data_IF_184507659823
#
_entry.id   IF_184507659823
#
_cell.length_a   1.000
_cell.length_b   1.000
_cell.length_c   1.000
_cell.angle_alpha   90.00
_cell.angle_beta   90.00
_cell.angle_gamma   90.00
#
_symmetry.space_group_name_H-M   'P 1'
#
loop_
_entity.id
_entity.type
_entity.pdbx_description
1 polymer ?
#
# COMPACT_ATOMS: atom_id res chain seq x y z
N UNK A 1 -52.45 28.82 44.00
CA UNK A 1 -52.35 30.35 44.27
C UNK A 1 -51.65 30.71 44.31
N UNK A 2 -50.65 31.64 43.19
CA UNK A 2 -51.75 32.81 42.43
C UNK A 2 -50.60 33.32 41.74
N UNK A 3 -51.07 33.68 40.30
CA UNK A 3 -50.37 34.21 39.21
C UNK A 3 -51.35 35.56 39.21
N UNK A 4 -50.44 37.11 39.42
CA UNK A 4 -50.39 37.67 37.94
C UNK A 4 -48.93 38.46 38.02
N UNK A 5 -48.40 39.40 37.23
CA UNK A 5 -48.64 39.76 35.88
C UNK A 5 -47.75 40.46 35.37
N UNK A 6 -48.51 40.55 34.20
CA UNK A 6 -47.37 40.69 32.91
C UNK A 6 -47.06 42.56 32.77
N UNK A 7 -45.71 42.92 31.86
CA UNK A 7 -45.47 43.66 31.39
C UNK A 7 -44.53 43.59 30.24
N UNK A 8 -44.84 44.04 28.70
CA UNK A 8 -44.59 43.57 27.40
C UNK A 8 -43.69 44.53 26.56
N UNK A 9 -42.34 44.56 26.38
CA UNK A 9 -41.51 45.34 25.30
C UNK A 9 -41.08 44.68 24.35
N UNK A 10 -41.69 44.99 23.14
CA UNK A 10 -41.34 44.95 21.78
C UNK A 10 -39.64 44.75 21.16
N UNK A 11 -39.62 43.94 20.85
CA UNK A 11 -38.09 44.19 19.68
C UNK A 11 -38.61 42.78 18.47
N UNK A 12 -38.69 43.14 17.44
CA UNK A 12 -38.87 43.03 15.96
C UNK A 12 -37.98 42.06 15.38
N UNK A 13 -38.67 41.11 14.19
CA UNK A 13 -37.95 40.25 13.75
C UNK A 13 -36.89 40.61 13.19
N UNK A 14 -35.19 39.75 13.06
CA UNK A 14 -34.52 39.94 12.12
C UNK A 14 -34.44 38.83 11.70
N UNK A 15 -34.67 38.50 10.71
CA UNK A 15 -34.08 37.67 9.65
C UNK A 15 -32.52 38.28 8.71
N UNK A 16 -31.56 37.96 9.35
CA UNK A 16 -30.40 37.36 8.14
C UNK A 16 -29.31 36.14 8.21
N UNK A 17 -29.03 35.24 7.76
CA UNK A 17 -27.94 34.74 7.36
C UNK A 17 -27.41 33.71 7.80
N UNK A 18 -27.64 32.98 8.37
CA UNK A 18 -27.23 31.40 8.32
C UNK A 18 -26.46 30.73 7.29
N UNK A 19 -26.12 31.40 6.89
CA UNK A 19 -24.76 31.07 5.60
C UNK A 19 -23.85 29.82 6.24
N UNK A 20 -24.05 28.27 6.07
CA UNK A 20 -23.25 26.81 6.17
C UNK A 20 -22.00 27.33 6.34
N UNK A 21 -21.34 27.47 6.76
CA UNK A 21 -19.96 27.40 6.69
C UNK A 21 -19.95 25.47 6.51
N UNK A 22 -19.43 25.27 5.28
CA UNK A 22 -19.21 23.84 4.64
C UNK A 22 -18.27 22.85 5.72
N UNK A 23 -19.11 22.12 5.80
CA UNK A 23 -18.05 20.52 6.73
C UNK A 23 -16.58 20.24 6.04
N UNK A 24 -15.61 20.85 6.37
CA UNK A 24 -13.97 20.58 5.94
C UNK A 24 -13.90 19.14 5.67
N UNK A 25 -14.61 18.00 6.06
CA UNK A 25 -14.69 17.03 5.93
C UNK A 25 -15.69 16.54 5.33
N UNK A 26 -16.52 16.81 4.49
CA UNK A 26 -17.75 16.74 4.01
C UNK A 26 -17.22 16.23 2.24
N UNK A 27 -17.78 15.08 1.53
CA UNK A 27 -17.63 14.35 0.62
C UNK A 27 -17.21 15.86 -0.74
N UNK A 28 -16.44 15.70 -1.35
CA UNK A 28 -16.36 16.27 -2.38
C UNK A 28 -17.04 16.17 -4.11
N UNK A 29 -17.79 16.97 -4.14
CA UNK A 29 -18.39 16.33 -5.70
C UNK A 29 -17.60 17.35 -6.81
N UNK A 30 -17.22 16.68 -8.08
CA UNK A 30 -16.66 17.09 -9.28
C UNK A 30 -18.24 17.06 -10.28
N UNK A 31 -18.13 18.80 -10.53
CA UNK A 31 -19.89 19.15 -11.22
C UNK A 31 -19.19 19.07 -12.73
N UNK A 32 -19.22 18.69 -13.71
CA UNK A 32 -18.64 18.69 -15.13
C UNK A 32 -19.15 19.01 -15.93
N UNK A 33 -19.72 20.19 -17.06
CA UNK A 33 -21.14 20.39 -17.48
C UNK A 33 -20.53 21.42 -18.49
N UNK A 34 -20.78 21.96 -19.58
CA UNK A 34 -20.24 23.03 -20.36
C UNK A 34 -21.17 24.35 -20.30
N UNK A 35 -22.27 23.77 -19.93
CA UNK A 35 -23.89 24.85 -19.52
C UNK A 35 -23.15 25.61 -17.97
N UNK A 36 -23.20 26.93 -17.86
CA UNK A 36 -23.24 27.25 -16.83
C UNK A 36 -24.20 27.46 -15.86
N UNK A 37 -25.35 27.28 -16.32
CA UNK A 37 -26.35 26.91 -15.54
C UNK A 37 -26.97 25.66 -15.16
N UNK A 38 -26.54 24.91 -15.65
CA UNK A 38 -26.70 23.44 -15.13
C UNK A 38 -25.76 23.00 -13.96
N UNK A 39 -24.57 23.68 -14.10
CA UNK A 39 -23.53 23.54 -13.07
C UNK A 39 -24.15 24.82 -11.76
N UNK A 40 -24.43 25.51 -12.27
CA UNK A 40 -24.79 26.34 -11.15
C UNK A 40 -25.94 25.86 -10.06
N UNK A 41 -27.13 25.66 -11.33
CA UNK A 41 -28.26 24.57 -10.40
C UNK A 41 -27.63 23.35 -9.27
N UNK A 42 -27.12 22.29 -10.31
CA UNK A 42 -26.12 21.29 -9.80
C UNK A 42 -25.35 21.50 -8.41
N UNK A 43 -24.60 22.75 -8.69
CA UNK A 43 -24.03 22.80 -7.30
C UNK A 43 -24.77 23.31 -5.63
N UNK A 44 -25.77 24.65 -6.24
CA UNK A 44 -26.44 25.07 -5.11
C UNK A 44 -27.49 23.51 -4.34
N UNK A 45 -27.65 22.80 -5.41
CA UNK A 45 -28.56 21.65 -4.79
C UNK A 45 -27.66 20.69 -3.73
N UNK A 46 -26.68 20.49 -4.25
CA UNK A 46 -25.75 19.52 -3.90
C UNK A 46 -24.91 20.17 -2.59
N UNK A 47 -24.21 21.40 -2.33
CA UNK A 47 -24.36 22.08 -1.32
C UNK A 47 -25.31 22.39 -0.36
N UNK A 48 -26.55 22.75 -0.89
CA UNK A 48 -27.51 21.90 0.44
C UNK A 48 -27.50 20.90 0.99
N UNK A 49 -27.52 19.74 0.52
CA UNK A 49 -27.44 18.40 0.57
C UNK A 49 -25.77 18.27 1.75
N UNK A 50 -25.14 19.29 1.56
CA UNK A 50 -24.00 18.93 2.72
C UNK A 50 -22.83 18.42 1.91
N UNK A 51 -22.85 18.56 0.68
CA UNK A 51 -21.93 17.89 -0.21
C UNK A 51 -20.68 19.68 -0.46
N UNK A 52 -19.11 19.15 -0.55
CA UNK A 52 -18.63 20.31 -1.44
C UNK A 52 -18.38 20.30 -2.61
N UNK A 53 -18.35 20.98 -3.19
CA UNK A 53 -18.66 21.58 -4.90
C UNK A 53 -17.25 21.99 -5.53
N UNK A 54 -16.71 21.03 -6.57
CA UNK A 54 -16.15 21.92 -7.56
C UNK A 54 -16.44 21.68 -8.70
N UNK A 55 -16.73 22.90 -9.82
CA UNK A 55 -16.84 22.36 -10.92
C UNK A 55 -15.61 23.20 -12.43
N UNK A 56 -16.21 21.99 -13.14
CA UNK A 56 -15.10 22.20 -14.47
C UNK A 56 -16.56 22.09 -15.80
N UNK A 57 -16.08 23.49 -16.65
CA UNK A 57 -16.84 23.30 -17.67
C UNK A 57 -16.38 23.30 -19.43
N UNK A 58 -15.44 22.09 -19.37
CA UNK A 58 -14.64 20.94 -20.14
C UNK A 58 -14.27 20.07 -19.54
N UNK A 59 -13.69 18.69 -20.37
CA UNK A 59 -13.35 17.53 -20.51
C UNK A 59 -11.83 18.11 -20.07
N UNK A 60 -11.05 18.87 -20.44
CA UNK A 60 -9.97 19.16 -19.86
C UNK A 60 -9.48 20.00 -18.71
N UNK A 61 -10.81 21.06 -18.46
CA UNK A 61 -10.38 21.55 -16.96
C UNK A 61 -10.81 20.19 -16.10
N UNK A 62 -11.63 19.45 -16.56
CA UNK A 62 -12.03 18.45 -15.26
C UNK A 62 -11.02 17.29 -14.90
N UNK A 63 -9.95 17.34 -16.07
CA UNK A 63 -9.01 16.13 -15.98
C UNK A 63 -8.16 16.85 -14.96
N UNK A 64 -7.80 18.06 -15.20
CA UNK A 64 -6.89 19.24 -14.64
C UNK A 64 -7.51 19.27 -12.62
N UNK A 65 -8.60 19.64 -12.51
CA UNK A 65 -8.95 19.76 -11.31
C UNK A 65 -8.89 18.06 -10.64
N UNK A 66 -9.39 17.07 -11.20
CA UNK A 66 -9.33 15.51 -10.79
C UNK A 66 -7.74 15.33 -10.57
N UNK A 67 -6.68 15.68 -11.42
CA UNK A 67 -5.62 15.31 -11.09
C UNK A 67 -5.09 16.02 -9.25
N UNK A 68 -5.82 17.72 -9.76
CA UNK A 68 -5.23 18.28 -8.24
C UNK A 68 -6.11 18.10 -6.92
N UNK A 69 -7.49 17.38 -7.00
CA UNK A 69 -8.13 17.50 -5.70
C UNK A 69 -8.98 16.54 -5.32
N UNK A 70 -8.48 15.39 -6.27
CA UNK A 70 -9.11 13.98 -6.36
C UNK A 70 -10.41 13.41 -5.32
N UNK A 71 -11.91 14.59 -6.06
CA UNK A 71 -12.79 14.17 -5.84
C UNK A 71 -13.25 12.85 -5.03
N UNK A 72 -14.66 12.84 -4.67
CA UNK A 72 -15.00 11.62 -4.00
C UNK A 72 -16.23 11.01 -5.32
N UNK A 73 -16.86 11.92 -5.75
CA UNK A 73 -17.50 11.12 -7.01
C UNK A 73 -17.30 12.73 -8.04
N UNK A 74 -17.44 12.15 -9.43
CA UNK A 74 -17.60 12.95 -10.49
C UNK A 74 -18.65 13.16 -11.51
N UNK A 75 -20.04 14.15 -11.28
CA UNK A 75 -20.94 14.21 -11.71
C UNK A 75 -20.60 14.68 -13.48
N UNK A 76 -21.21 14.18 -14.47
CA UNK A 76 -19.93 14.27 -15.56
C UNK A 76 -21.25 14.24 -16.78
N UNK A 77 -21.23 15.65 -17.62
CA UNK A 77 -22.43 15.34 -19.00
C UNK A 77 -21.50 14.67 -19.69
N UNK A 78 -22.24 13.99 -20.34
CA UNK A 78 -22.09 13.07 -21.85
C UNK A 78 -21.90 13.93 -22.78
N UNK A 79 -22.53 15.09 -23.34
CA UNK A 79 -22.51 15.70 -24.57
C UNK A 79 -21.64 17.01 -24.27
N UNK A 80 -20.84 17.29 -24.71
CA UNK A 80 -19.47 18.47 -24.48
C UNK A 80 -19.01 18.85 -25.18
N UNK A 81 -18.45 19.96 -25.43
CA UNK A 81 -18.02 20.44 -26.79
C UNK A 81 -16.22 20.20 -26.74
N UNK A 82 -15.82 19.88 -28.17
CA UNK A 82 -14.55 19.50 -28.01
C UNK A 82 -13.92 18.19 -27.38
N UNK A 83 -14.18 17.71 -25.99
CA UNK A 83 -14.22 16.78 -25.61
C UNK A 83 -15.57 16.02 -24.84
N UNK A 84 -16.04 14.96 -25.33
CA UNK A 84 -17.09 14.48 -24.91
C UNK A 84 -17.11 13.46 -23.21
N UNK A 85 -18.27 13.63 -22.95
CA UNK A 85 -18.25 12.56 -21.85
C UNK A 85 -17.82 11.58 -21.29
N UNK A 86 -17.71 10.65 -22.22
CA UNK A 86 -17.53 9.32 -22.61
C UNK A 86 -15.67 9.42 -22.65
N UNK A 87 -15.34 9.92 -23.76
CA UNK A 87 -13.65 10.27 -23.48
C UNK A 87 -13.39 10.86 -22.13
N UNK A 88 -13.60 11.62 -21.50
CA UNK A 88 -13.18 12.81 -20.45
C UNK A 88 -13.50 11.53 -19.36
N UNK A 89 -14.58 10.53 -19.29
CA UNK A 89 -14.48 9.61 -18.32
C UNK A 89 -13.36 8.56 -18.59
N UNK A 90 -13.01 7.93 -19.89
CA UNK A 90 -12.18 6.84 -19.63
C UNK A 90 -10.63 7.92 -19.51
N UNK A 91 -10.53 8.74 -19.56
CA UNK A 91 -9.56 9.37 -19.16
C UNK A 91 -9.19 10.01 -17.71
N UNK A 92 -10.46 10.00 -17.18
CA UNK A 92 -10.20 10.25 -15.83
C UNK A 92 -10.02 8.79 -14.87
N UNK A 93 -10.51 8.01 -15.34
CA UNK A 93 -10.62 6.39 -15.43
C UNK A 93 -8.97 5.93 -15.50
N UNK A 94 -8.46 6.76 -16.32
CA UNK A 94 -6.77 6.02 -15.91
C UNK A 94 -5.45 7.08 -15.59
N UNK A 95 -6.10 8.20 -14.66
CA UNK A 95 -5.16 9.35 -13.55
C UNK A 95 -5.23 8.43 -12.48
N UNK A 96 -3.70 8.34 -11.88
CA UNK A 96 -3.94 7.91 -10.00
C UNK A 96 -5.38 8.61 -9.81
N UNK A 97 -6.02 7.12 -9.07
CA UNK A 97 -7.11 7.20 -8.20
C UNK A 97 -8.41 7.37 -9.05
N UNK A 98 -8.24 7.41 -10.63
CA UNK A 98 -9.43 7.36 -11.29
C UNK A 98 -10.38 5.75 -11.25
N UNK A 99 -10.07 4.46 -11.32
CA UNK A 99 -10.09 3.40 -11.05
C UNK A 99 -10.89 3.37 -9.29
N UNK A 100 -11.02 4.01 -8.56
CA UNK A 100 -11.70 4.06 -7.18
C UNK A 100 -12.51 5.42 -7.28
N UNK A 101 -13.10 6.30 -8.36
CA UNK A 101 -13.83 7.57 -8.13
C UNK A 101 -15.14 7.68 -8.74
N UNK A 102 -15.80 7.29 -8.68
CA UNK A 102 -17.39 7.05 -9.24
C UNK A 102 -17.63 8.18 -10.08
N UNK A 103 -17.81 7.59 -11.65
CA UNK A 103 -18.25 8.78 -12.42
C UNK A 103 -19.65 8.27 -12.58
N UNK A 104 -20.54 9.16 -12.77
CA UNK A 104 -22.21 8.95 -12.38
C UNK A 104 -22.22 10.30 -13.63
N UNK A 105 -22.47 9.22 -14.78
CA UNK A 105 -22.70 10.84 -16.54
C UNK A 105 -24.47 10.97 -16.18
N UNK A 106 -24.59 12.13 -16.40
CA UNK A 106 -25.70 12.69 -16.48
C UNK A 106 -26.00 12.85 -18.45
N UNK A 107 -27.06 12.70 -18.63
CA UNK A 107 -27.09 12.26 -20.48
C UNK A 107 -28.44 12.30 -20.94
N UNK A 108 -28.62 12.52 -22.11
CA UNK A 108 -30.07 12.67 -22.85
C UNK A 108 -29.78 11.20 -23.66
N UNK A 109 -29.94 10.44 -23.02
CA UNK A 109 -29.95 8.93 -23.66
C UNK A 109 -31.45 8.65 -24.32
N UNK A 110 -31.84 8.06 -25.09
CA UNK A 110 -33.21 7.73 -26.09
C UNK A 110 -33.24 6.48 -26.48
N UNK A 111 -32.13 5.48 -26.14
CA UNK A 111 -32.31 4.34 -26.62
C UNK A 111 -30.55 3.58 -25.74
N UNK A 112 -31.09 1.92 -26.05
CA UNK A 112 -30.23 1.08 -25.83
C UNK A 112 -28.55 0.86 -26.12
N UNK A 113 -28.13 1.67 -26.98
CA UNK A 113 -26.56 1.82 -27.77
C UNK A 113 -25.88 2.79 -26.77
N UNK A 114 -26.78 3.96 -26.91
CA UNK A 114 -26.15 4.94 -25.67
C UNK A 114 -26.17 4.93 -24.32
N UNK A 115 -26.79 3.92 -23.58
CA UNK A 115 -26.73 2.97 -22.31
C UNK A 115 -25.27 2.62 -22.35
N UNK A 116 -25.31 1.35 -23.49
CA UNK A 116 -23.91 0.81 -23.70
C UNK A 116 -22.30 1.04 -23.80
N UNK A 117 -22.63 2.57 -24.42
CA UNK A 117 -21.75 3.47 -24.06
C UNK A 117 -21.07 3.94 -22.71
N UNK A 118 -22.05 4.21 -21.97
CA UNK A 118 -22.07 5.26 -20.68
C UNK A 118 -20.93 4.30 -19.98
N UNK A 119 -21.31 3.16 -19.78
CA UNK A 119 -20.72 2.08 -19.03
C UNK A 119 -19.25 1.37 -19.73
N UNK A 120 -18.96 1.32 -21.28
CA UNK A 120 -18.13 1.18 -21.52
C UNK A 120 -16.82 1.91 -21.30
N UNK A 121 -17.55 3.15 -21.36
CA UNK A 121 -16.35 4.37 -21.58
C UNK A 121 -15.91 4.27 -19.61
N UNK A 122 -15.98 3.52 -18.74
CA UNK A 122 -15.96 3.10 -17.27
C UNK A 122 -17.08 4.09 -16.50
N UNK A 123 -18.06 4.60 -16.28
CA UNK A 123 -19.17 5.43 -15.81
C UNK A 123 -19.60 3.61 -14.80
N UNK A 124 -19.99 4.30 -13.66
CA UNK A 124 -20.46 3.46 -13.08
C UNK A 124 -21.83 3.30 -12.69
N UNK A 125 -22.01 4.63 -13.29
CA UNK A 125 -23.94 4.37 -13.56
C UNK A 125 -24.18 6.11 -14.29
N UNK A 126 -25.80 6.02 -14.61
CA UNK A 126 -26.27 7.27 -15.45
C UNK A 126 -27.50 7.89 -14.75
N UNK A 127 -27.85 9.34 -15.22
CA UNK A 127 -29.24 9.84 -14.33
C UNK A 127 -29.62 10.54 -16.57
N UNK A 128 -30.85 10.07 -16.91
CA UNK A 128 -31.25 10.79 -18.17
C UNK A 128 -31.67 12.53 -17.50
N UNK A 129 -31.34 13.66 -18.84
CA UNK A 129 -31.93 14.83 -18.75
C UNK A 129 -33.48 14.50 -19.08
N UNK A 130 -34.31 15.18 -18.46
CA UNK A 130 -34.05 16.41 -17.69
C UNK A 130 -33.90 15.81 -16.17
N UNK A 131 -33.41 16.37 -15.64
CA UNK A 131 -32.79 15.69 -14.09
C UNK A 131 -33.54 15.61 -13.28
N UNK A 132 -33.99 14.61 -12.75
CA UNK A 132 -34.78 14.33 -11.83
C UNK A 132 -33.50 14.28 -10.47
N UNK A 133 -33.94 15.45 -9.05
CA UNK A 133 -32.99 15.74 -8.35
C UNK A 133 -32.93 14.52 -7.44
N UNK A 134 -34.73 14.26 -6.67
CA UNK A 134 -34.56 12.73 -5.87
C UNK A 134 -34.02 12.04 -6.90
N UNK A 135 -33.98 11.13 -7.77
CA UNK A 135 -33.27 10.24 -7.89
C UNK A 135 -31.92 10.69 -8.09
N UNK A 136 -31.09 11.42 -8.34
CA UNK A 136 -29.44 12.04 -8.86
C UNK A 136 -29.21 11.86 -7.20
N UNK A 137 -29.72 12.91 -6.12
CA UNK A 137 -29.33 12.70 -4.85
C UNK A 137 -29.20 11.47 -4.29
N UNK A 138 -30.13 10.29 -4.45
CA UNK A 138 -29.82 8.79 -4.00
C UNK A 138 -29.18 7.88 -4.84
N UNK A 139 -28.88 8.32 -5.63
CA UNK A 139 -27.66 7.89 -6.81
C UNK A 139 -26.10 7.94 -6.02
N UNK A 140 -26.09 9.37 -6.00
CA UNK A 140 -24.74 9.85 -5.14
C UNK A 140 -24.75 9.45 -4.31
N UNK A 141 -25.47 9.45 -3.13
CA UNK A 141 -25.19 9.02 -1.45
C UNK A 141 -25.07 7.63 -1.93
N UNK A 142 -25.57 7.02 -3.02
CA UNK A 142 -25.39 5.28 -2.51
C UNK A 142 -23.86 4.69 -3.49
N UNK A 143 -23.98 5.97 -4.25
CA UNK A 143 -22.32 5.58 -4.97
C UNK A 143 -21.23 5.88 -4.29
N UNK A 144 -21.15 6.86 -3.31
CA UNK A 144 -20.41 7.48 -1.89
C UNK A 144 -19.98 6.30 -1.25
N UNK A 145 -21.45 6.29 -0.44
CA UNK A 145 -21.62 4.76 0.43
C UNK A 145 -20.92 3.79 0.02
N UNK A 146 -20.79 3.05 -1.16
CA UNK A 146 -20.18 2.11 -1.84
C UNK A 146 -18.77 2.18 -1.85
N UNK A 147 -18.37 3.56 -2.21
CA UNK A 147 -16.90 4.09 -2.48
C UNK A 147 -16.22 3.79 -0.69
N UNK A 148 -16.93 4.50 0.17
CA UNK A 148 -15.98 4.53 1.48
C UNK A 148 -16.26 2.98 2.06
N UNK A 149 -17.52 2.21 1.68
CA UNK A 149 -17.30 0.98 2.30
C UNK A 149 -16.06 0.05 1.32
N UNK A 150 -15.85 0.17 0.52
CA UNK A 150 -15.00 -0.38 -0.36
C UNK A 150 -13.08 0.10 -0.14
N UNK A 151 -13.37 1.58 0.57
CA UNK A 151 -11.98 1.98 0.94
C UNK A 151 -11.76 1.68 2.35
N UNK A 152 -13.03 1.49 3.36
CA UNK A 152 -13.04 0.71 4.75
C UNK A 152 -12.30 -0.49 4.14
N UNK A 153 -13.01 -1.47 3.46
CA UNK A 153 -12.55 -2.60 3.32
C UNK A 153 -11.29 -2.83 2.79
N UNK A 154 -10.71 -1.99 1.88
CA UNK A 154 -9.18 -1.82 1.48
C UNK A 154 -8.31 -1.68 2.85
N UNK A 155 -8.69 -0.86 3.73
CA UNK A 155 -7.99 -0.19 4.72
C UNK A 155 -7.91 -1.41 5.54
N UNK A 156 -8.93 -2.14 5.87
CA UNK A 156 -9.07 -3.21 7.01
C UNK A 156 -8.33 -4.64 6.71
N UNK A 157 -8.08 -4.89 5.23
CA UNK A 157 -7.46 -6.11 5.26
C UNK A 157 -6.21 -5.45 4.92
N UNK A 158 -5.59 -4.38 4.48
CA UNK A 158 -4.05 -3.39 4.78
C UNK A 158 -4.28 -3.97 6.62
N UNK A 159 -4.49 -3.41 7.34
CA UNK A 159 -4.25 -3.38 8.37
C UNK A 159 -3.89 -5.01 8.86
N UNK A 160 -5.11 -6.32 8.60
CA UNK A 160 -5.16 -7.56 8.63
C UNK A 160 -3.45 -7.96 8.33
N UNK A 161 -3.50 -7.84 6.89
CA UNK A 161 -2.02 -7.92 6.84
C UNK A 161 -1.20 -7.54 7.57
N UNK A 162 -1.13 -6.32 7.90
CA UNK A 162 -0.20 -6.15 8.66
C UNK A 162 -0.05 -6.19 10.63
N UNK A 163 -0.98 -7.17 10.67
CA UNK A 163 -0.73 -8.03 11.88
C UNK A 163 -0.34 -9.47 11.28
N UNK A 164 -0.28 -9.77 10.38
CA UNK A 164 0.28 -10.82 10.08
C UNK A 164 1.85 -10.55 9.81
N UNK A 165 2.27 -11.82 10.60
CA UNK A 165 3.89 -11.39 10.76
C UNK A 165 4.71 -12.29 9.82
N UNK A 166 3.99 -13.00 8.91
CA UNK A 166 4.44 -14.48 8.38
C UNK A 166 4.36 -14.32 6.86
N UNK A 167 5.18 -14.33 5.99
CA UNK A 167 5.36 -14.60 4.86
C UNK A 167 4.31 -15.67 4.19
N UNK A 168 3.39 -15.42 3.55
CA UNK A 168 2.93 -16.38 2.29
C UNK A 168 3.46 -17.57 1.44
N UNK A 169 4.54 -17.47 1.29
CA UNK A 169 5.15 -18.26 0.36
C UNK A 169 5.95 -19.24 1.67
N UNK A 170 7.13 -18.68 1.94
CA UNK A 170 7.77 -19.52 2.71
C UNK A 170 7.25 -19.88 4.24
N UNK A 171 6.50 -19.26 4.83
CA UNK A 171 5.98 -19.22 6.20
C UNK A 171 6.72 -18.85 7.40
N UNK A 172 8.20 -18.35 6.75
CA UNK A 172 8.63 -17.48 7.98
C UNK A 172 8.60 -16.20 7.88
N UNK A 173 9.19 -15.27 9.35
CA UNK A 173 8.27 -14.01 9.67
C UNK A 173 8.59 -13.40 8.13
N UNK A 174 7.91 -12.38 7.46
CA UNK A 174 7.43 -11.35 6.67
C UNK A 174 8.84 -10.04 7.04
N UNK A 175 8.98 -9.39 5.82
CA UNK A 175 10.04 -8.13 6.07
C UNK A 175 10.15 -7.14 6.98
N UNK A 176 8.56 -7.07 6.82
CA UNK A 176 7.64 -6.25 8.21
C UNK A 176 7.60 -6.61 9.92
N UNK A 177 7.91 -7.72 9.98
CA UNK A 177 8.08 -8.50 11.15
C UNK A 177 9.88 -8.40 11.57
N UNK A 178 11.02 -8.60 10.21
CA UNK A 178 11.56 -8.43 10.89
C UNK A 178 12.49 -6.82 10.86
N UNK A 179 11.96 -5.80 10.58
CA UNK A 179 12.21 -5.08 10.84
C UNK A 179 11.65 -4.27 12.09
N UNK A 180 10.17 -4.84 12.91
CA UNK A 180 9.68 -4.24 14.27
C UNK A 180 11.12 -4.80 15.33
N UNK A 181 11.24 -6.30 14.54
CA UNK A 181 11.88 -7.22 16.16
C UNK A 181 13.37 -6.29 15.77
N UNK A 182 13.86 -6.31 14.55
CA UNK A 182 15.19 -5.69 14.82
C UNK A 182 15.35 -4.42 15.52
N UNK A 183 14.44 -3.34 15.15
CA UNK A 183 14.08 -2.29 16.20
C UNK A 183 14.44 -2.31 17.32
N UNK A 184 13.15 -3.30 18.11
CA UNK A 184 13.31 -3.57 19.28
C UNK A 184 14.14 -4.43 20.20
N UNK A 185 15.14 -5.38 19.53
CA UNK A 185 16.16 -6.39 19.84
C UNK A 185 17.13 -5.45 20.02
N UNK A 186 17.59 -4.28 18.82
CA UNK A 186 18.54 -3.49 18.90
C UNK A 186 18.57 -2.67 20.46
N UNK A 187 17.55 -1.85 20.83
CA UNK A 187 17.24 -1.32 21.68
C UNK A 187 17.12 -2.33 23.02
N UNK A 188 16.50 -3.40 23.15
CA UNK A 188 16.79 -4.21 24.15
C UNK A 188 18.35 -4.66 24.58
N UNK A 189 19.18 -5.04 23.48
CA UNK A 189 20.79 -5.81 23.33
C UNK A 189 21.62 -4.37 24.02
N UNK A 190 21.46 -3.28 23.67
CA UNK A 190 22.25 -2.04 24.14
C UNK A 190 21.79 -1.63 25.56
N UNK A 191 20.55 -1.90 25.88
CA UNK A 191 20.19 -1.72 27.47
C UNK A 191 21.11 -3.21 28.24
N UNK A 192 20.78 -3.86 27.62
CA UNK A 192 21.36 -5.70 28.75
C UNK A 192 22.87 -5.06 28.51
N UNK A 193 23.60 -4.39 27.36
CA UNK A 193 25.24 -4.96 26.95
C UNK A 193 25.24 -6.31 26.60
N UNK A 194 24.69 -6.88 25.65
CA UNK A 194 24.33 -7.99 24.94
C UNK A 194 25.14 -7.53 23.57
N UNK A 195 25.07 -8.74 22.84
CA UNK A 195 25.75 -8.48 21.22
C UNK A 195 24.50 -9.14 20.73
N UNK A 196 24.34 -7.89 19.43
CA UNK A 196 23.60 -8.29 18.56
C UNK A 196 23.85 -8.93 17.36
N UNK A 197 23.26 -10.38 16.57
CA UNK A 197 24.13 -10.34 15.22
C UNK A 197 23.21 -10.54 14.17
N UNK A 198 23.47 -10.08 12.89
CA UNK A 198 22.61 -10.15 11.67
C UNK A 198 23.03 -11.05 10.66
N UNK A 199 22.56 -11.35 10.44
CA UNK A 199 22.69 -12.37 9.19
C UNK A 199 21.89 -11.91 7.65
N UNK A 200 22.42 -11.02 6.39
CA UNK A 200 21.81 -11.43 5.43
C UNK A 200 21.75 -12.73 4.49
N UNK A 201 21.31 -12.95 3.73
CA UNK A 201 21.40 -14.41 3.20
C UNK A 201 20.52 -14.38 1.98
N UNK A 202 21.40 -14.61 0.78
CA UNK A 202 20.59 -14.41 -0.81
C UNK A 202 21.17 -15.74 -1.67
N UNK A 203 20.13 -16.37 -2.06
CA UNK A 203 20.41 -17.71 -2.79
C UNK A 203 20.90 -17.64 -4.44
N UNK A 204 22.20 -17.70 -4.39
CA UNK A 204 23.21 -18.24 -5.09
C UNK A 204 22.07 -18.39 -6.68
N UNK A 205 22.32 -17.03 -7.13
CA UNK A 205 21.92 -17.52 -9.23
C UNK A 205 19.94 -17.54 -9.37
N UNK A 206 19.66 -17.22 -7.92
CA UNK A 206 17.82 -17.33 -8.48
C UNK A 206 17.60 -17.37 -9.23
N UNK A 207 17.96 -16.00 -9.75
CA UNK A 207 17.11 -15.38 -11.48
C UNK A 207 17.63 -16.72 -12.70
N UNK A 208 18.56 -17.17 -12.84
CA UNK A 208 18.92 -18.14 -13.55
C UNK A 208 18.34 -19.50 -13.41
N UNK A 209 18.16 -19.37 -12.05
CA UNK A 209 17.17 -21.08 -11.51
C UNK A 209 15.63 -20.79 -11.87
N UNK A 210 15.13 -19.65 -12.25
CA UNK A 210 13.75 -19.57 -12.53
C UNK A 210 13.60 -19.32 -13.70
N UNK A 211 14.74 -18.81 -14.57
CA UNK A 211 14.92 -18.75 -16.02
C UNK A 211 15.18 -20.49 -16.68
N UNK A 212 15.37 -21.18 -16.52
CA UNK A 212 16.36 -22.60 -16.40
C UNK A 212 15.09 -23.47 -16.02
N UNK A 213 14.36 -23.73 -14.94
CA UNK A 213 13.67 -24.10 -13.92
C UNK A 213 11.97 -23.93 -13.89
N UNK A 214 11.39 -22.57 -14.11
CA UNK A 214 10.02 -22.24 -14.11
C UNK A 214 9.90 -21.19 -12.65
N UNK A 215 8.70 -20.44 -12.50
CA UNK A 215 8.40 -19.70 -11.35
C UNK A 215 8.28 -20.58 -10.36
N UNK A 216 7.30 -22.14 -10.92
CA UNK A 216 6.77 -22.15 -9.71
C UNK A 216 7.32 -23.42 -9.04
N UNK A 217 8.80 -23.65 -9.85
CA UNK A 217 9.84 -24.46 -9.09
C UNK A 217 10.83 -23.46 -7.99
N UNK A 218 11.08 -22.51 -8.73
CA UNK A 218 11.69 -21.34 -7.34
C UNK A 218 10.80 -21.04 -6.43
N UNK A 219 9.74 -21.31 -6.57
CA UNK A 219 8.63 -21.40 -5.22
C UNK A 219 8.65 -22.11 -4.44
N UNK A 220 9.09 -23.30 -5.24
CA UNK A 220 9.14 -24.76 -4.07
C UNK A 220 11.07 -24.63 -3.67
N UNK A 221 11.55 -23.96 -4.41
CA UNK A 221 13.15 -24.04 -3.99
C UNK A 221 13.38 -22.96 -2.57
N UNK A 222 12.22 -21.95 -2.77
CA UNK A 222 12.25 -20.98 -1.45
C UNK A 222 11.76 -21.11 -0.55
N UNK A 223 11.04 -22.25 -0.24
CA UNK A 223 9.79 -23.09 0.94
C UNK A 223 10.72 -24.14 1.40
N UNK A 224 11.82 -24.77 0.63
CA UNK A 224 12.57 -25.88 0.90
C UNK A 224 13.97 -24.97 1.72
N UNK A 225 14.46 -23.77 1.03
CA UNK A 225 15.37 -23.18 1.32
C UNK A 225 14.75 -22.75 3.23
N UNK A 226 13.81 -21.94 3.10
CA UNK A 226 12.91 -21.05 4.28
C UNK A 226 13.28 -22.10 5.21
N UNK A 227 12.33 -23.62 5.48
CA UNK A 227 12.47 -24.67 6.16
C UNK A 227 13.92 -24.77 6.77
N UNK A 228 15.24 -24.79 5.86
CA UNK A 228 16.01 -25.79 5.96
C UNK A 228 16.78 -24.65 6.76
N UNK A 229 16.68 -23.17 6.45
CA UNK A 229 17.24 -21.87 7.54
C UNK A 229 16.32 -22.07 9.05
N UNK A 230 15.26 -22.52 8.94
CA UNK A 230 14.45 -22.03 10.47
C UNK A 230 14.93 -23.49 11.07
N UNK A 231 15.19 -24.89 10.45
CA UNK A 231 15.68 -25.74 11.20
C UNK A 231 17.00 -25.81 11.58
N UNK A 232 17.96 -24.44 11.07
CA UNK A 232 19.42 -24.82 11.17
C UNK A 232 19.58 -23.41 12.60
N UNK A 233 18.53 -22.57 12.48
CA UNK A 233 17.95 -21.75 14.06
C UNK A 233 17.29 -22.13 14.88
N UNK A 234 17.94 -22.06 15.95
CA UNK A 234 17.35 -23.14 17.30
C UNK A 234 16.94 -22.23 18.10
N UNK A 235 17.10 -21.41 18.44
CA UNK A 235 17.10 -20.39 19.72
C UNK A 235 15.58 -19.74 19.89
N UNK A 236 14.86 -19.85 20.88
CA UNK A 236 13.47 -19.15 20.79
C UNK A 236 13.31 -18.11 21.01
N UNK A 237 14.72 -17.22 20.71
CA UNK A 237 14.64 -15.51 20.47
C UNK A 237 15.31 -15.65 19.06
N UNK A 238 15.47 -16.34 18.49
CA UNK A 238 16.19 -16.23 16.98
C UNK A 238 15.01 -15.94 16.14
N UNK A 239 15.17 -15.05 15.17
CA UNK A 239 14.42 -14.85 14.11
C UNK A 239 14.68 -15.07 12.85
N UNK A 240 14.10 -15.89 12.07
CA UNK A 240 14.46 -16.06 9.98
C UNK A 240 13.26 -15.33 9.71
N UNK A 241 13.25 -14.36 8.59
CA UNK A 241 12.50 -13.91 7.85
C UNK A 241 12.69 -14.02 6.28
N UNK A 242 11.70 -13.96 5.72
CA UNK A 242 12.13 -13.76 4.15
C UNK A 242 12.05 -11.71 3.94
N UNK A 243 13.17 -10.96 3.67
CA UNK A 243 13.70 -9.97 3.44
C UNK A 243 13.51 -9.51 2.21
N UNK A 244 13.00 -10.35 0.97
CA UNK A 244 13.26 -9.78 -0.20
C UNK A 244 12.97 -10.71 -1.18
N UNK A 245 12.76 -10.86 -2.50
CA UNK A 245 12.70 -12.10 -3.20
C UNK A 245 13.23 -13.18 -2.97
N UNK A 246 14.15 -13.49 -3.20
CA UNK A 246 15.29 -14.80 -3.09
C UNK A 246 16.06 -14.29 -1.62
N UNK A 247 15.66 -13.25 -0.90
CA UNK A 247 16.48 -12.34 -0.03
C UNK A 247 16.15 -13.36 1.71
N UNK A 248 17.01 -13.69 2.58
CA UNK A 248 16.49 -14.20 3.88
C UNK A 248 17.08 -13.22 4.88
N UNK A 249 16.45 -13.00 5.95
CA UNK A 249 17.40 -11.93 7.49
C UNK A 249 17.34 -13.20 8.45
N UNK A 250 18.41 -13.37 9.27
CA UNK A 250 18.11 -13.57 10.24
C UNK A 250 18.49 -13.11 11.54
N UNK A 251 17.90 -12.64 12.71
CA UNK A 251 18.43 -11.71 13.72
C UNK A 251 18.37 -13.01 15.00
N UNK A 252 19.76 -12.31 15.43
CA UNK A 252 20.26 -13.59 16.72
C UNK A 252 20.70 -12.72 17.98
N UNK A 253 19.67 -12.85 18.58
CA UNK A 253 19.85 -11.44 20.05
C UNK A 253 21.36 -12.27 20.90
N UNK A 254 22.08 -11.89 21.56
CA UNK A 254 23.15 -12.47 22.92
C UNK A 254 24.13 -13.18 22.01
N UNK A 255 24.68 -12.83 20.88
CA UNK A 255 25.05 -13.99 20.03
C UNK A 255 26.31 -12.99 19.45
N UNK A 256 27.55 -13.55 19.76
CA UNK A 256 28.96 -12.87 19.33
C UNK A 256 29.00 -13.13 17.73
N UNK A 257 29.85 -12.67 16.99
CA UNK A 257 30.17 -12.34 15.82
C UNK A 257 30.91 -14.34 15.65
N UNK A 258 31.20 -14.57 16.71
CA UNK A 258 31.95 -16.16 16.02
C UNK A 258 30.42 -16.83 16.47
N UNK A 259 29.86 -16.83 16.95
CA UNK A 259 28.44 -17.91 17.21
C UNK A 259 27.46 -17.14 15.88
N UNK A 260 27.38 -15.54 15.59
CA UNK A 260 26.53 -15.63 14.27
C UNK A 260 27.41 -16.96 13.12
N UNK A 261 28.69 -16.27 12.89
CA UNK A 261 29.03 -17.92 12.04
C UNK A 261 29.05 -19.05 12.12
N UNK A 262 28.97 -19.58 13.00
CA UNK A 262 28.40 -20.79 13.53
C UNK A 262 27.11 -21.21 13.15
N UNK A 263 26.54 -20.38 13.49
CA UNK A 263 24.95 -20.22 13.11
C UNK A 263 25.33 -20.33 11.35
N UNK A 264 25.45 -19.18 10.54
CA UNK A 264 26.00 -19.10 9.14
C UNK A 264 26.06 -20.45 8.68
N UNK A 265 27.59 -20.93 9.01
CA UNK A 265 27.75 -22.26 8.75
C UNK A 265 26.79 -23.40 8.43
N UNK A 266 25.92 -23.79 9.55
CA UNK A 266 25.12 -24.71 9.58
C UNK A 266 23.50 -24.23 8.77
N UNK A 267 23.36 -23.01 8.61
CA UNK A 267 22.45 -22.71 7.54
C UNK A 267 23.21 -23.21 6.09
N UNK A 268 24.34 -22.76 5.35
CA UNK A 268 25.11 -23.28 4.77
C UNK A 268 24.83 -24.67 4.06
N UNK A 269 25.11 -25.60 5.20
CA UNK A 269 25.05 -26.68 5.56
C UNK A 269 23.69 -27.87 4.64
N UNK A 270 22.88 -26.72 6.13
CA UNK A 270 21.46 -27.60 5.83
C UNK A 270 20.61 -27.48 4.09
N UNK A 271 21.28 -26.31 3.60
CA UNK A 271 20.90 -25.65 2.71
C UNK A 271 21.07 -26.80 1.37
N UNK A 272 22.88 -27.11 1.36
CA UNK A 272 23.61 -27.48 0.66
C UNK A 272 23.24 -29.23 0.79
N UNK A 273 22.90 -30.18 1.95
CA UNK A 273 21.72 -30.78 2.03
C UNK A 273 21.08 -30.84 1.28
N UNK A 274 20.18 -30.04 1.00
CA UNK A 274 18.82 -30.35 0.06
C UNK A 274 19.26 -31.01 -1.25
N UNK A 275 20.49 -30.49 -1.59
CA UNK A 275 20.85 -31.29 -2.97
C UNK A 275 19.46 -30.80 -3.94
N UNK A 276 19.40 -29.90 -4.16
CA UNK A 276 18.31 -28.88 -4.95
C UNK A 276 19.00 -29.15 -6.75
N UNK A 277 18.96 -29.66 -7.30
CA UNK A 277 19.53 -29.31 -8.44
C UNK A 277 19.50 -27.71 -9.36
N UNK A 278 20.96 -27.48 -9.98
CA UNK A 278 20.84 -25.76 -10.08
C UNK A 278 21.93 -26.38 -11.72
N UNK A 279 21.52 -26.86 -12.62
CA UNK A 279 22.14 -26.92 -13.89
C UNK A 279 22.79 -25.78 -13.92
N UNK A 280 22.49 -24.59 -14.61
CA UNK A 280 22.25 -23.12 -14.74
C UNK A 280 23.70 -22.51 -14.08
N UNK A 281 24.24 -22.78 -12.36
CA UNK A 281 24.86 -22.20 -11.53
C UNK A 281 26.07 -22.34 -12.34
N UNK A 282 27.19 -20.96 -12.24
CA UNK A 282 28.38 -21.27 -11.93
C UNK A 282 28.85 -21.83 -10.63
N UNK A 283 28.45 -22.10 -9.80
CA UNK A 283 28.81 -21.97 -8.02
C UNK A 283 28.75 -23.63 -7.97
N UNK A 284 27.93 -24.24 -8.38
CA UNK A 284 28.11 -26.00 -8.03
C UNK A 284 27.24 -26.47 -8.72
N UNK A 285 26.87 -27.86 -8.76
CA UNK A 285 25.37 -28.50 -9.34
C UNK A 285 24.20 -28.49 -8.75
N UNK A 286 24.27 -27.57 -7.31
CA UNK A 286 22.86 -27.57 -6.65
C UNK A 286 23.08 -26.18 -6.07
N UNK A 287 21.53 -25.72 -5.64
CA UNK A 287 21.79 -24.46 -5.36
C UNK A 287 21.96 -24.32 -4.21
N UNK A 288 22.96 -23.06 -3.78
CA UNK A 288 23.47 -22.27 -2.94
C UNK A 288 22.84 -21.12 -2.00
N UNK A 289 23.77 -20.57 -1.12
CA UNK A 289 23.26 -19.51 -0.57
C UNK A 289 24.63 -18.59 -0.13
N UNK A 290 24.71 -17.41 -0.37
CA UNK A 290 25.39 -16.26 0.22
C UNK A 290 25.30 -15.75 1.46
N UNK A 291 25.85 -15.71 2.35
CA UNK A 291 25.63 -15.00 3.53
C UNK A 291 26.28 -13.43 3.76
N UNK A 292 25.78 -12.38 4.38
CA UNK A 292 26.61 -11.23 5.15
C UNK A 292 26.63 -11.18 6.41
N UNK A 293 27.38 -10.92 7.83
CA UNK A 293 27.14 -11.06 9.17
C UNK A 293 27.39 -9.98 9.11
N UNK A 294 26.83 -9.46 10.43
CA UNK A 294 27.76 -8.10 11.36
C UNK A 294 26.93 -8.57 12.16
N UNK A 295 27.51 -7.87 13.69
CA UNK A 295 27.48 -8.46 14.82
C UNK A 295 27.70 -6.51 15.83
N UNK A 296 26.78 -6.42 16.86
CA UNK A 296 26.86 -4.99 17.12
C UNK A 296 28.06 -5.61 18.31
N UNK A 297 28.74 -4.20 18.58
CA UNK A 297 29.53 -4.23 20.23
C UNK A 297 28.54 -4.68 21.03
N UNK A 298 28.93 -4.53 22.58
CA UNK A 298 27.76 -4.26 23.44
C UNK A 298 28.41 -2.82 23.67
N UNK A 299 27.59 -1.79 23.90
CA UNK A 299 27.35 -0.50 25.14
C UNK A 299 27.40 0.29 23.31
N UNK A 300 27.08 -0.19 21.88
CA UNK A 300 27.51 0.64 20.99
C UNK A 300 26.34 1.23 20.39
N UNK A 301 26.03 2.08 20.14
CA UNK A 301 24.65 2.60 19.76
C UNK A 301 24.82 3.12 17.93
N UNK A 302 23.97 1.85 17.38
CA UNK A 302 23.82 1.23 15.87
C UNK A 302 22.27 1.44 15.72
N UNK A 303 22.29 2.03 14.78
CA UNK A 303 20.92 2.06 14.18
C UNK A 303 20.41 0.96 13.39
N UNK A 304 19.13 0.61 13.37
CA UNK A 304 18.47 -0.65 12.29
C UNK A 304 19.44 -0.79 10.71
N UNK A 305 19.33 0.59 10.23
CA UNK A 305 20.17 0.73 8.80
C UNK A 305 21.45 0.85 8.91
N UNK A 306 22.54 0.84 9.87
CA UNK A 306 23.78 0.88 9.64
C UNK A 306 23.97 -0.55 9.91
N UNK A 307 23.09 -1.38 10.76
CA UNK A 307 23.32 -2.30 11.01
C UNK A 307 23.18 -3.52 9.33
N UNK A 308 21.82 -3.60 9.06
CA UNK A 308 21.40 -3.75 7.30
C UNK A 308 22.91 -3.88 6.81
N UNK A 309 23.25 -2.22 6.55
CA UNK A 309 24.00 -1.79 5.52
C UNK A 309 25.39 -2.66 5.73
N UNK A 310 25.71 -2.86 7.06
CA UNK A 310 27.20 -3.68 7.24
C UNK A 310 26.87 -5.01 6.68
N UNK A 311 25.99 -5.79 6.86
CA UNK A 311 25.75 -6.99 6.47
C UNK A 311 25.37 -7.23 4.81
N UNK A 312 24.81 -6.30 4.51
CA UNK A 312 24.94 -5.52 2.51
C UNK A 312 25.70 -6.01 2.64
N UNK A 313 27.12 -5.59 2.97
CA UNK A 313 28.16 -5.10 2.22
C UNK A 313 29.00 -6.36 2.50
N UNK A 314 28.39 -7.13 3.75
CA UNK A 314 29.82 -8.48 3.69
C UNK A 314 28.71 -9.63 3.17
N UNK A 315 27.29 -9.43 2.57
CA UNK A 315 26.81 -10.06 1.49
C UNK A 315 27.61 -9.96 -0.12
N UNK A 316 27.29 -8.70 -0.28
CA UNK A 316 28.10 -8.46 -1.43
C UNK A 316 29.31 -9.07 -1.26
N UNK A 317 30.59 -8.92 -0.11
CA UNK A 317 31.74 -9.50 -0.42
C UNK A 317 31.68 -11.55 -0.79
N UNK A 318 30.86 -11.95 0.40
CA UNK A 318 30.79 -13.33 -0.15
C UNK A 318 30.65 -13.77 -1.75
N UNK A 319 29.56 -12.76 -2.21
CA UNK A 319 29.01 -13.33 -3.90
C UNK A 319 30.33 -12.93 -4.79
N UNK A 320 30.96 -11.84 -4.22
CA UNK A 320 31.84 -11.16 -4.96
C UNK A 320 33.48 -12.34 -4.89
N UNK A 321 33.53 -12.92 -3.91
CA UNK A 321 34.44 -14.10 -3.46
C UNK A 321 34.36 -15.56 -4.04
N UNK A 322 33.10 -15.61 -5.05
CA UNK A 322 32.90 -16.69 -5.21
C UNK A 322 31.58 -17.49 -4.74
N UNK A 323 30.52 -16.96 -4.14
CA UNK A 323 29.49 -17.41 -3.56
C UNK A 323 29.34 -18.38 -2.59
N UNK A 324 28.63 -18.88 -2.32
CA UNK A 324 28.22 -20.55 -1.22
C UNK A 324 29.23 -20.05 0.14
N UNK A 325 29.13 -18.58 0.45
CA UNK A 325 30.25 -18.50 1.47
C UNK A 325 29.69 -17.60 2.71
N UNK A 326 30.12 -17.55 3.86
CA UNK A 326 30.11 -16.36 4.46
C UNK A 326 30.82 -15.15 4.45
N UNK A 327 30.56 -13.74 4.61
CA UNK A 327 31.84 -12.45 5.34
C UNK A 327 31.17 -11.94 6.13
N UNK A 328 32.26 -11.87 7.28
CA UNK A 328 31.97 -10.79 8.09
C UNK A 328 32.52 -9.16 8.13
N UNK A 329 31.50 -8.37 8.53
CA UNK A 329 31.78 -6.83 8.48
C UNK A 329 31.65 -6.82 9.91
N UNK A 330 32.74 -6.15 10.02
CA UNK A 330 32.50 -5.12 12.09
C UNK A 330 31.92 -3.86 11.54
N UNK A 331 30.72 -3.41 12.77
CA UNK A 331 30.07 -2.27 13.33
C UNK A 331 31.47 -1.61 13.14
N UNK A 332 32.09 -0.67 12.19
CA UNK A 332 33.26 0.32 12.24
C UNK A 332 32.20 1.52 12.93
N UNK A 333 32.94 1.79 14.15
CA UNK A 333 32.44 3.12 14.58
C UNK A 333 32.87 4.16 13.72
N UNK A 334 32.90 5.25 13.25
CA UNK A 334 32.78 6.37 12.75
C UNK A 334 34.33 6.67 11.92
#
# INVERSE_FOLDING_TARGET
MTVPHFLNSRQSPSDSSDLSKSDPDAPLVLIVDDNWLIQDLLRQMMEKDGYQVVTANSGQQALEVFARLQPDIVLLDAAMPVMDGYTCCQLIQALPGGDRTPVLMITALEDTESVNRVFEAGAIDFVTKPINWAVLRQRVKRLLQQANLYKQLQTANSELQRLVSIDSLTQVANRRCFDETLEHELVRMSREQMPLALILCDVDFFKLYNDTYGHLEGDWCLKKIARAISDAVRRPGDLVARYGGEEFAIILPRTSATGAVEVAKRVRNSVNQLQIPHAASQVSDYITVSMGITCTLPGEEVTPAKLIRAADIGLYRAKAQGRDRHSELETAAE
#
